data_IF_464918590573
#
_entry.id   IF_464918590573
#
_cell.length_a   1.000
_cell.length_b   1.000
_cell.length_c   1.000
_cell.angle_alpha   90.00
_cell.angle_beta   90.00
_cell.angle_gamma   90.00
#
_symmetry.space_group_name_H-M   'P 1'
#
loop_
_entity.id
_entity.type
_entity.pdbx_description
1 polymer ?
#
# COMPACT_ATOMS: atom_id res chain seq x y z
N UNK A 1 20.20 -14.71 -16.81
CA UNK A 1 19.27 -16.34 -16.89
C UNK A 1 17.89 -15.61 -17.07
N UNK A 2 17.21 -15.36 -18.21
CA UNK A 2 15.76 -15.12 -17.69
C UNK A 2 15.19 -15.86 -18.84
N UNK A 3 14.47 -16.88 -18.20
CA UNK A 3 13.26 -17.94 -18.37
C UNK A 3 12.03 -17.13 -19.24
N UNK A 4 12.01 -17.91 -20.36
CA UNK A 4 10.71 -17.49 -21.21
C UNK A 4 9.85 -19.01 -21.07
N UNK A 5 8.84 -18.66 -20.31
CA UNK A 5 7.56 -19.71 -20.26
C UNK A 5 7.14 -19.98 -21.81
N UNK A 6 6.93 -20.71 -22.89
CA UNK A 6 6.41 -20.76 -24.06
C UNK A 6 4.95 -21.35 -23.61
N UNK A 7 3.62 -21.03 -23.65
CA UNK A 7 2.44 -21.80 -23.80
C UNK A 7 1.50 -21.13 -24.83
N UNK A 8 1.29 -22.00 -25.72
CA UNK A 8 0.27 -21.19 -27.02
C UNK A 8 0.28 -20.59 -27.69
N UNK A 9 1.32 -19.43 -27.73
CA UNK A 9 1.52 -18.35 -29.13
C UNK A 9 1.33 -17.17 -28.78
N UNK A 10 1.45 -17.30 -27.60
CA UNK A 10 1.33 -15.54 -27.04
C UNK A 10 2.42 -15.42 -26.41
N UNK A 11 3.64 -14.82 -26.62
CA UNK A 11 5.19 -14.44 -25.86
C UNK A 11 4.70 -13.16 -25.35
N UNK A 12 4.21 -13.26 -24.06
CA UNK A 12 4.31 -12.70 -23.18
C UNK A 12 5.32 -12.15 -22.22
N UNK A 13 5.98 -11.41 -22.70
CA UNK A 13 7.25 -11.31 -21.80
C UNK A 13 7.05 -11.17 -20.49
N UNK A 14 7.91 -12.34 -19.39
CA UNK A 14 7.53 -12.97 -18.23
C UNK A 14 7.94 -11.97 -17.66
N UNK A 15 8.71 -10.82 -17.49
CA UNK A 15 9.43 -9.60 -16.98
C UNK A 15 7.96 -8.58 -17.16
N UNK A 16 7.07 -8.82 -18.03
CA UNK A 16 5.85 -7.63 -18.45
C UNK A 16 5.26 -8.15 -17.57
N UNK A 17 4.59 -9.32 -17.31
CA UNK A 17 3.60 -10.00 -16.61
C UNK A 17 3.76 -10.20 -14.80
N UNK A 18 5.73 -9.72 -14.50
CA UNK A 18 5.67 -9.77 -13.10
C UNK A 18 5.46 -8.33 -12.56
N UNK A 19 5.96 -7.28 -13.70
CA UNK A 19 5.83 -6.34 -13.44
C UNK A 19 4.56 -5.63 -12.87
N UNK A 20 3.71 -6.13 -14.15
CA UNK A 20 2.14 -5.80 -14.13
C UNK A 20 1.57 -6.25 -13.17
N UNK A 21 1.86 -7.30 -12.14
CA UNK A 21 1.72 -8.33 -11.50
C UNK A 21 1.90 -7.31 -9.95
N UNK A 22 3.02 -7.15 -9.96
CA UNK A 22 3.64 -6.03 -8.85
C UNK A 22 2.89 -5.08 -8.70
N UNK A 23 2.84 -4.20 -10.12
CA UNK A 23 1.49 -3.06 -9.45
C UNK A 23 -0.01 -3.40 -9.21
N UNK A 24 -0.31 -4.08 -9.81
CA UNK A 24 -1.29 -4.65 -9.67
C UNK A 24 -1.69 -4.72 -8.06
N UNK A 25 -1.10 -5.92 -6.92
CA UNK A 25 -0.75 -6.13 -6.44
C UNK A 25 -0.61 -4.49 -4.69
N UNK A 26 0.75 -4.15 -5.85
CA UNK A 26 0.87 -2.70 -4.79
C UNK A 26 -0.49 -1.70 -4.68
N UNK A 27 -1.29 -1.51 -5.96
CA UNK A 27 -1.89 -1.16 -6.16
C UNK A 27 -3.29 -1.25 -5.40
N UNK A 28 -3.37 -2.62 -5.13
CA UNK A 28 -4.43 -3.48 -4.28
C UNK A 28 -4.32 -2.99 -2.65
N UNK A 29 -2.84 -3.32 -2.38
CA UNK A 29 -2.32 -2.95 -1.12
C UNK A 29 -2.63 -1.31 -0.71
N UNK A 30 -2.35 -0.43 -1.42
CA UNK A 30 -2.52 0.76 -0.94
C UNK A 30 -3.95 1.31 -1.30
N UNK A 31 -4.68 0.63 -1.58
CA UNK A 31 -6.52 0.65 -1.86
C UNK A 31 -6.92 0.04 -0.37
N UNK A 32 -6.07 -0.96 0.03
CA UNK A 32 -6.79 -1.63 1.65
C UNK A 32 -5.90 -0.54 2.63
N UNK A 33 -5.19 0.02 2.17
CA UNK A 33 -4.45 0.95 3.56
C UNK A 33 -5.14 2.09 3.46
N UNK A 34 -5.65 2.82 2.13
CA UNK A 34 -6.84 3.74 2.48
C UNK A 34 -7.82 3.52 3.27
N UNK A 35 -8.21 2.40 2.36
CA UNK A 35 -9.81 1.85 3.80
C UNK A 35 -9.39 1.91 5.33
N UNK A 36 -8.12 1.45 5.55
CA UNK A 36 -8.08 1.50 6.87
C UNK A 36 -7.62 2.73 7.43
N UNK A 37 -7.18 3.46 6.67
CA UNK A 37 -7.02 4.97 7.05
C UNK A 37 -8.38 5.43 7.64
N UNK A 38 -9.28 6.01 6.38
CA UNK A 38 -10.90 6.05 6.99
C UNK A 38 -11.39 4.86 7.96
N UNK A 39 -11.75 3.93 8.24
CA UNK A 39 -11.66 3.35 9.39
C UNK A 39 -11.64 3.83 10.57
N UNK A 40 -9.64 4.14 10.82
CA UNK A 40 -9.32 4.45 11.78
C UNK A 40 -9.83 6.40 12.11
N UNK A 41 -9.77 7.11 11.16
CA UNK A 41 -10.71 8.01 10.92
C UNK A 41 -12.49 7.82 11.39
N UNK A 42 -13.05 7.16 11.23
CA UNK A 42 -14.09 6.95 11.72
C UNK A 42 -14.45 6.50 13.13
N UNK A 43 -13.36 6.12 13.76
CA UNK A 43 -13.28 5.55 15.19
C UNK A 43 -12.65 6.41 15.91
N UNK A 44 -11.72 7.30 15.59
CA UNK A 44 -10.91 8.69 16.22
C UNK A 44 -11.61 9.57 16.06
N UNK A 45 -12.21 10.22 14.79
CA UNK A 45 -12.42 11.39 14.48
C UNK A 45 -11.15 12.13 14.07
N UNK A 46 -10.10 11.19 13.45
CA UNK A 46 -9.05 12.22 13.48
C UNK A 46 -8.01 10.90 12.14
N UNK A 47 -7.52 11.68 11.27
CA UNK A 47 -6.57 10.94 10.40
C UNK A 47 -5.02 10.89 11.18
N UNK A 48 -4.65 9.33 11.42
CA UNK A 48 -3.76 9.42 12.42
C UNK A 48 -2.38 10.16 12.46
N UNK A 49 -1.95 10.56 13.28
CA UNK A 49 -0.75 11.60 13.52
C UNK A 49 0.62 10.86 13.02
N UNK A 50 1.14 10.05 12.05
CA UNK A 50 2.54 9.21 11.46
C UNK A 50 2.89 10.02 10.71
N UNK A 51 4.70 9.89 10.78
CA UNK A 51 5.61 10.89 10.60
C UNK A 51 6.01 9.69 9.11
N UNK A 52 4.88 9.08 8.36
CA UNK A 52 5.43 8.34 7.10
C UNK A 52 4.98 6.54 7.47
N UNK A 53 5.22 6.31 5.97
CA UNK A 53 4.98 4.85 6.06
C UNK A 53 4.93 3.96 7.10
N UNK A 54 6.25 3.58 7.61
CA UNK A 54 6.60 2.55 8.80
C UNK A 54 5.87 2.59 9.92
N UNK A 55 5.64 4.00 10.86
CA UNK A 55 5.19 4.87 11.71
C UNK A 55 2.95 4.52 11.82
N UNK A 56 2.90 4.35 10.52
CA UNK A 56 1.47 4.56 10.36
C UNK A 56 1.18 3.06 9.85
N UNK A 57 2.12 2.29 9.56
CA UNK A 57 1.69 0.84 9.58
C UNK A 57 1.83 0.07 10.95
N UNK A 58 2.81 0.22 12.01
CA UNK A 58 2.80 0.11 13.32
C UNK A 58 2.25 0.61 13.87
N UNK A 59 1.26 1.43 13.59
CA UNK A 59 0.18 2.31 14.15
C UNK A 59 -0.93 1.28 14.27
N UNK A 60 -1.42 0.88 13.04
CA UNK A 60 -2.48 0.32 12.60
C UNK A 60 -2.58 -1.43 13.20
N UNK A 61 -0.95 -1.76 13.03
CA UNK A 61 -0.88 -3.45 13.83
C UNK A 61 -0.75 -3.24 14.90
N UNK A 62 -0.55 -2.18 15.71
CA UNK A 62 -0.30 -2.14 17.38
C UNK A 62 -1.95 -1.76 17.61
N UNK A 63 -2.98 -1.17 16.47
CA UNK A 63 -3.80 -0.82 17.65
C UNK A 63 -5.41 -2.08 16.54
N UNK A 64 -4.65 -2.64 15.92
CA UNK A 64 -5.82 -4.12 15.42
C UNK A 64 -6.49 -3.49 14.06
N UNK A 65 -6.10 -2.58 13.63
CA UNK A 65 -6.93 -2.26 12.78
C UNK A 65 -6.24 -3.47 10.84
N UNK A 66 -5.09 -3.80 11.32
CA UNK A 66 -4.25 -4.86 10.11
C UNK A 66 -4.07 -6.07 10.99
N UNK A 67 -3.44 -7.27 10.32
CA UNK A 67 -3.27 -8.57 11.57
C UNK A 67 -2.25 -8.68 10.45
N UNK A 68 -1.93 -8.52 9.40
CA UNK A 68 -0.62 -8.85 8.49
C UNK A 68 0.07 -7.71 7.97
N UNK A 69 1.12 -7.46 8.00
CA UNK A 69 1.74 -6.37 6.82
C UNK A 69 2.01 -6.31 5.69
N UNK A 70 0.78 -5.98 5.13
CA UNK A 70 0.57 -5.95 3.57
C UNK A 70 1.29 -5.25 2.67
N UNK A 71 2.06 -4.27 2.77
CA UNK A 71 2.90 -3.55 2.17
C UNK A 71 3.80 -2.91 2.58
N UNK A 72 5.10 -3.09 2.28
CA UNK A 72 6.51 -2.37 2.43
C UNK A 72 6.14 -0.81 2.43
N UNK A 73 6.53 -0.54 3.63
CA UNK A 73 6.31 0.98 3.75
C UNK A 73 7.57 1.95 2.79
N UNK A 74 8.32 1.60 2.39
CA UNK A 74 9.70 1.91 1.16
C UNK A 74 8.21 2.27 0.01
N UNK A 75 7.03 1.81 -0.19
CA UNK A 75 6.64 1.55 -2.01
C UNK A 75 5.15 2.88 -1.41
N UNK A 76 5.52 3.46 -0.29
CA UNK A 76 4.45 4.95 -0.34
C UNK A 76 4.82 5.73 0.73
N UNK A 77 4.41 7.14 0.51
CA UNK A 77 4.32 8.06 1.69
C UNK A 77 2.98 8.29 2.07
N UNK A 78 3.46 8.68 3.26
CA UNK A 78 1.54 9.37 4.04
C UNK A 78 2.04 10.28 4.88
N UNK A 79 1.28 11.07 4.72
CA UNK A 79 1.28 13.03 5.61
C UNK A 79 -0.29 12.87 6.28
N UNK A 80 -0.06 13.28 6.79
CA UNK A 80 -0.96 13.67 8.16
C UNK A 80 -1.15 15.37 7.36
N UNK A 81 -2.34 15.72 7.25
CA UNK A 81 -2.76 17.48 6.95
C UNK A 81 -3.61 17.90 7.96
N UNK A 82 -3.74 18.78 7.91
CA UNK A 82 -4.68 20.20 8.61
C UNK A 82 -4.87 19.33 9.96
N UNK A 83 -3.90 19.39 10.79
CA UNK A 83 -3.94 18.69 12.02
C UNK A 83 -4.70 17.19 12.47
N UNK A 84 -4.77 16.56 11.16
CA UNK A 84 -5.21 15.32 11.55
C UNK A 84 -6.60 15.31 10.58
N UNK A 85 -7.23 16.16 9.63
CA UNK A 85 -8.63 16.64 9.13
C UNK A 85 -8.32 16.14 8.04
N UNK A 86 -7.02 15.87 7.36
CA UNK A 86 -7.15 15.38 5.69
C UNK A 86 -5.82 14.61 5.98
N UNK A 87 -5.44 13.64 4.78
CA UNK A 87 -4.09 13.41 4.32
C UNK A 87 -3.87 13.32 3.40
N UNK A 88 -2.48 12.56 2.77
CA UNK A 88 -1.99 12.32 1.45
C UNK A 88 -1.40 10.75 1.73
N UNK A 89 -1.44 9.89 0.77
CA UNK A 89 -1.13 8.78 0.22
C UNK A 89 -1.31 8.72 -1.17
N UNK A 90 0.48 8.72 -1.29
CA UNK A 90 0.78 8.77 -2.38
C UNK A 90 1.97 7.28 -2.67
N UNK A 91 2.05 7.03 -3.74
CA UNK A 91 3.29 5.78 -4.35
C UNK A 91 4.37 6.03 -4.60
N UNK A 92 5.50 5.94 -3.92
CA UNK A 92 6.82 5.89 -4.02
C UNK A 92 7.05 4.97 -5.24
N UNK A 93 8.19 5.42 -6.20
CA UNK A 93 8.58 4.90 -7.30
C UNK A 93 10.51 4.53 -7.14
#
# INVERSE_FOLDING_TARGET
MGSVIVINGVSANVDDIITDAHRAVNGANLHQLATVIELYYSDNGYYPNASGGEELINLFERDGYIMNRPLDPSVFEYIALENGQNYRLTKTY
#
